data_IF_697754835368
#
_entry.id   IF_697754835368
#
_cell.length_a   1.000
_cell.length_b   1.000
_cell.length_c   1.000
_cell.angle_alpha   90.00
_cell.angle_beta   90.00
_cell.angle_gamma   90.00
#
_symmetry.space_group_name_H-M   'P 1'
#
loop_
_entity.id
_entity.type
_entity.pdbx_description
1 polymer ?
#
# COMPACT_ATOMS: atom_id res chain seq x y z
N UNK A 1 -12.50 17.07 -2.48
CA UNK A 1 -12.92 15.39 -3.06
C UNK A 1 -11.74 14.47 -3.39
N UNK A 2 -11.90 13.54 -2.47
CA UNK A 2 -10.19 12.84 -2.75
C UNK A 2 -10.72 11.82 -3.06
N UNK A 3 -9.80 11.09 -3.51
CA UNK A 3 -8.93 9.92 -5.39
C UNK A 3 -10.05 8.96 -4.37
N UNK A 4 -11.48 8.17 -4.87
CA UNK A 4 -12.31 6.93 -4.69
C UNK A 4 -12.32 5.76 -5.15
N UNK A 5 -12.24 4.39 -4.79
CA UNK A 5 -11.78 2.98 -5.21
C UNK A 5 -10.94 2.55 -4.40
N UNK A 6 -10.38 1.75 -5.16
CA UNK A 6 -9.41 0.93 -4.30
C UNK A 6 -7.82 0.50 -4.80
N UNK A 7 -7.10 0.14 -4.55
CA UNK A 7 -5.82 -0.02 -4.59
C UNK A 7 -5.81 -0.81 -5.41
N UNK A 8 -4.96 -0.72 -7.23
CA UNK A 8 -4.86 -1.98 -7.88
C UNK A 8 -3.69 -2.58 -7.88
N UNK A 9 -4.10 -3.79 -8.39
CA UNK A 9 -2.61 -4.28 -8.57
C UNK A 9 -1.73 -4.41 -9.54
N UNK A 10 -2.15 -3.89 -10.52
CA UNK A 10 -1.20 -2.71 -11.37
C UNK A 10 -0.15 -2.50 -10.72
N UNK A 11 -0.29 -1.68 -9.43
CA UNK A 11 0.84 -1.00 -8.93
C UNK A 11 2.09 -1.63 -8.66
N UNK A 12 2.34 -3.17 -8.96
CA UNK A 12 3.31 -3.66 -9.04
C UNK A 12 4.05 -3.33 -10.18
N UNK A 13 3.87 -2.85 -11.41
CA UNK A 13 4.47 -2.74 -12.08
C UNK A 13 5.37 -1.27 -12.06
N UNK A 14 5.28 -0.66 -10.61
CA UNK A 14 5.63 0.54 -10.46
C UNK A 14 7.20 0.23 -9.73
N UNK A 15 7.89 -0.88 -10.79
CA UNK A 15 9.56 -1.51 -10.17
C UNK A 15 10.36 -0.62 -9.51
N UNK A 16 9.91 0.62 -9.71
CA UNK A 16 11.01 1.51 -10.08
C UNK A 16 10.37 3.03 -8.46
N UNK A 17 9.55 2.66 -7.95
CA UNK A 17 8.68 3.63 -7.02
C UNK A 17 9.32 3.41 -5.38
N UNK A 18 9.89 4.25 -5.19
CA UNK A 18 10.84 4.64 -3.77
C UNK A 18 10.00 5.18 -2.22
N UNK A 19 9.19 5.91 -2.81
CA UNK A 19 7.98 6.80 -2.29
C UNK A 19 6.61 6.94 -3.20
N UNK A 20 5.55 6.51 -2.10
CA UNK A 20 4.19 6.95 -2.28
C UNK A 20 3.10 7.75 -1.30
N UNK A 21 2.67 8.24 -1.83
CA UNK A 21 1.77 9.07 -0.41
C UNK A 21 1.06 9.14 -1.10
N UNK A 22 -0.53 8.45 -0.35
CA UNK A 22 -1.96 8.36 -0.71
C UNK A 22 -2.62 8.94 0.36
N UNK A 23 -2.39 9.69 1.35
CA UNK A 23 -2.83 10.15 2.45
C UNK A 23 -3.82 11.24 2.17
N UNK A 24 -5.11 10.86 3.28
CA UNK A 24 -6.31 11.46 2.75
C UNK A 24 -7.31 11.61 1.79
N UNK A 25 -7.47 10.36 1.08
CA UNK A 25 -8.03 9.39 0.25
C UNK A 25 -9.40 8.73 0.92
N UNK A 26 -10.21 8.58 -0.17
CA UNK A 26 -11.27 7.62 0.54
C UNK A 26 -11.28 6.33 -0.59
N UNK A 27 -9.65 5.72 -0.51
CA UNK A 27 -9.50 4.20 -0.96
C UNK A 27 -10.14 3.10 0.08
N UNK A 28 -11.04 2.16 -0.53
CA UNK A 28 -11.45 1.58 0.36
C UNK A 28 -11.36 -0.13 -0.19
N UNK A 29 -11.55 -1.16 0.58
CA UNK A 29 -10.83 -2.52 0.54
C UNK A 29 -9.76 -3.05 0.98
N UNK A 30 -9.06 -3.80 0.87
CA UNK A 30 -8.01 -4.44 1.23
C UNK A 30 -6.37 -3.64 0.46
N UNK A 31 -5.22 -3.39 1.39
CA UNK A 31 -4.00 -3.07 0.88
C UNK A 31 -3.73 -4.42 -0.72
N UNK A 32 -3.32 -4.46 -1.91
CA UNK A 32 -3.07 -6.15 -2.42
C UNK A 32 -1.71 -6.12 -2.28
N UNK A 33 -1.65 -7.94 -2.17
CA UNK A 33 -0.68 -7.99 -1.86
C UNK A 33 0.54 -7.75 -3.12
N UNK A 34 0.06 -7.65 -3.97
CA UNK A 34 1.10 -7.06 -5.21
C UNK A 34 2.13 -5.86 -4.91
N UNK A 35 1.68 -5.21 -3.78
CA UNK A 35 2.29 -3.84 -3.15
C UNK A 35 3.61 -4.62 -2.59
N UNK A 36 3.87 -5.72 -2.21
CA UNK A 36 4.98 -6.27 -1.78
C UNK A 36 6.00 -6.63 -3.45
N UNK A 37 5.66 -6.51 -4.32
CA UNK A 37 6.35 -6.73 -5.28
C UNK A 37 7.18 -5.45 -5.49
N UNK A 38 7.20 -4.29 -4.99
CA UNK A 38 7.34 -2.96 -5.16
C UNK A 38 9.25 -3.05 -4.91
N UNK A 39 9.59 -3.70 -4.93
CA UNK A 39 11.42 -3.92 -4.24
C UNK A 39 12.49 -2.16 -3.78
N UNK A 40 11.86 -1.53 -4.49
CA UNK A 40 12.75 -0.40 -4.28
C UNK A 40 11.89 1.13 -3.62
N UNK A 41 10.40 0.50 -3.03
CA UNK A 41 10.00 1.13 -1.93
C UNK A 41 10.25 1.30 -0.58
N UNK A 42 10.59 2.53 -0.13
CA UNK A 42 11.03 3.16 0.99
C UNK A 42 10.41 3.63 1.93
N UNK A 43 8.95 4.31 1.38
CA UNK A 43 8.12 5.15 2.26
C UNK A 43 6.37 4.96 1.74
N UNK A 44 5.74 4.26 2.52
CA UNK A 44 4.26 4.07 1.71
C UNK A 44 3.64 5.05 2.77
N UNK A 45 2.58 6.04 3.03
CA UNK A 45 1.97 6.42 3.53
C UNK A 45 0.12 6.30 2.95
N UNK A 46 -0.72 5.66 3.44
CA UNK A 46 -2.03 5.14 3.31
C UNK A 46 -2.90 6.03 4.64
N UNK A 47 -2.22 6.70 5.51
CA UNK A 47 -3.04 7.32 6.42
C UNK A 47 -4.65 7.75 6.07
N UNK A 48 -5.36 7.70 6.16
CA UNK A 48 -6.61 8.51 6.29
C UNK A 48 -7.29 8.07 5.33
N UNK A 49 -7.34 6.68 4.83
CA UNK A 49 -8.23 6.21 3.99
C UNK A 49 -9.37 4.80 4.94
N UNK A 50 -9.91 4.64 4.27
CA UNK A 50 -10.87 3.28 4.54
C UNK A 50 -10.51 2.01 3.93
N UNK A 51 -9.42 1.43 4.24
CA UNK A 51 -8.48 0.30 3.45
C UNK A 51 -9.13 -0.34 5.03
N UNK A 52 -9.85 -1.82 4.43
CA UNK A 52 -9.64 -2.69 5.69
C UNK A 52 -8.38 -3.34 5.57
N UNK A 53 -8.03 -3.70 6.73
CA UNK A 53 -6.85 -4.52 7.36
C UNK A 53 -5.54 -3.08 7.78
N UNK A 54 -6.26 -1.73 7.61
CA UNK A 54 -5.36 -0.53 7.99
C UNK A 54 -5.00 -0.58 9.92
N UNK A 55 -5.89 -1.12 10.67
CA UNK A 55 -5.77 -1.50 12.14
C UNK A 55 -4.70 -2.26 12.19
N UNK A 56 -4.13 -3.40 11.37
CA UNK A 56 -2.96 -4.11 11.82
C UNK A 56 -1.07 -3.79 11.43
N UNK A 57 -1.56 -2.60 10.68
CA UNK A 57 0.04 -2.02 10.18
C UNK A 57 0.39 -0.28 10.60
N UNK A 58 -0.30 0.20 11.85
CA UNK A 58 -0.20 1.04 12.42
C UNK A 58 1.25 1.44 12.91
N UNK A 59 1.72 0.71 12.87
CA UNK A 59 3.32 1.15 13.20
C UNK A 59 4.09 0.99 11.83
N UNK A 60 4.45 1.95 10.68
CA UNK A 60 5.46 2.02 9.49
C UNK A 60 5.24 0.78 9.03
N UNK A 61 4.76 0.85 8.08
CA UNK A 61 4.61 -0.50 7.04
C UNK A 61 6.08 -0.47 6.42
N UNK A 62 7.18 -0.78 6.82
CA UNK A 62 8.45 -1.47 6.42
C UNK A 62 7.62 -2.71 5.56
N UNK A 63 8.52 -2.60 4.48
CA UNK A 63 8.48 -3.57 3.47
C UNK A 63 8.33 -5.19 3.93
N UNK A 64 9.39 -5.23 5.18
CA UNK A 64 9.48 -6.47 5.57
C UNK A 64 8.20 -6.79 6.16
N UNK A 65 7.27 -6.13 6.85
CA UNK A 65 5.71 -6.32 7.41
C UNK A 65 4.65 -7.26 6.37
N UNK A 66 5.23 -6.75 5.02
CA UNK A 66 4.77 -7.04 4.02
C UNK A 66 4.83 -8.44 3.45
N UNK A 67 5.05 -9.32 4.17
CA UNK A 67 5.88 -10.68 4.16
C UNK A 67 5.71 -10.93 2.79
N UNK A 68 6.68 -11.33 2.23
CA UNK A 68 6.47 -12.27 0.64
C UNK A 68 5.62 -13.55 0.33
N UNK A 69 5.19 -13.74 -0.26
CA UNK A 69 4.11 -14.82 -1.04
C UNK A 69 5.59 -15.81 -0.65
N UNK A 70 5.09 -16.56 0.51
CA UNK A 70 6.07 -18.11 0.74
C UNK A 70 5.65 -18.78 -0.50
N UNK A 71 7.22 -19.14 -1.42
CA UNK A 71 7.68 -19.69 -2.53
C UNK A 71 6.65 -21.05 -2.59
#
# INVERSE_FOLDING_TARGET
>A
MGLLGTIPPSMRNLSFLVSLDLRGNNFSGGIPKEMAHLRRIKYINLNFNDLRGGATYFCKLDIHDIAPPAK
#
